data_IF_527501679881
#
_entry.id   IF_527501679881
#
_cell.length_a   1.000
_cell.length_b   1.000
_cell.length_c   1.000
_cell.angle_alpha   90.00
_cell.angle_beta   90.00
_cell.angle_gamma   90.00
#
_symmetry.space_group_name_H-M   'P 1'
#
loop_
_entity.id
_entity.type
_entity.pdbx_description
1 polymer ?
#
# COMPACT_ATOMS: atom_id res chain seq x y z
N UNK A 1 0.90 -6.37 -6.97
CA UNK A 1 0.79 -7.81 -6.37
C UNK A 1 -0.85 -7.47 -5.92
N UNK A 2 -1.39 -8.63 -6.54
CA UNK A 2 -2.79 -8.91 -5.85
C UNK A 2 -3.07 -9.18 -4.67
N UNK A 3 -3.98 -8.31 -3.77
CA UNK A 3 -4.42 -8.51 -2.56
C UNK A 3 -4.33 -10.22 -1.79
N UNK A 4 -4.62 -10.89 -2.31
CA UNK A 4 -4.84 -12.27 -1.53
C UNK A 4 -3.43 -13.06 -1.23
N UNK A 5 -2.58 -12.87 -2.59
CA UNK A 5 -1.07 -13.13 -2.65
C UNK A 5 -0.24 -12.35 -1.42
N UNK A 6 -0.58 -11.34 -1.54
CA UNK A 6 -0.15 -10.22 -1.02
C UNK A 6 -0.11 -10.53 0.79
N UNK A 7 -1.44 -10.64 1.38
CA UNK A 7 -2.02 -11.15 2.71
C UNK A 7 -1.01 -12.41 3.02
N UNK A 8 -1.73 -13.68 1.84
CA UNK A 8 -0.98 -14.78 2.61
C UNK A 8 1.31 -14.26 2.37
N UNK A 9 1.58 -13.76 1.31
CA UNK A 9 3.02 -13.69 1.72
C UNK A 9 3.40 -13.16 3.17
N UNK A 10 2.60 -11.76 3.95
CA UNK A 10 2.66 -11.06 4.80
C UNK A 10 2.29 -11.73 6.11
N UNK A 11 1.18 -13.06 6.12
CA UNK A 11 1.00 -13.71 7.27
C UNK A 11 -0.29 -12.59 7.76
N UNK A 12 -1.09 -11.71 6.99
CA UNK A 12 -1.81 -10.68 7.14
C UNK A 12 -3.77 -10.92 6.55
N UNK A 13 -4.67 -11.14 7.67
CA UNK A 13 -5.70 -10.96 7.17
C UNK A 13 -5.93 -9.49 6.34
N UNK A 14 -7.25 -10.18 5.56
CA UNK A 14 -7.43 -9.01 4.42
C UNK A 14 -7.94 -7.41 4.70
N UNK A 15 -8.68 -7.53 5.74
CA UNK A 15 -9.01 -6.47 6.56
C UNK A 15 -7.93 -5.52 7.31
N UNK A 16 -7.33 -6.58 7.35
CA UNK A 16 -5.55 -5.99 7.93
C UNK A 16 -4.99 -5.56 7.23
N UNK A 17 -4.72 -6.19 6.20
CA UNK A 17 -4.00 -5.62 4.97
C UNK A 17 -4.36 -4.39 4.40
N UNK A 18 -5.70 -4.14 4.11
CA UNK A 18 -6.31 -2.79 3.44
C UNK A 18 -5.90 -1.73 4.50
N UNK A 19 -6.26 -2.42 5.90
CA UNK A 19 -6.08 -0.65 6.80
C UNK A 19 -5.07 -0.30 6.95
N UNK A 20 -3.77 -1.13 6.62
CA UNK A 20 -2.50 -0.67 6.60
C UNK A 20 -1.83 -0.19 5.16
N UNK A 21 -2.50 -0.90 3.92
CA UNK A 21 -2.42 0.42 2.86
C UNK A 21 -3.10 1.11 2.89
N UNK A 22 -4.36 1.59 2.99
CA UNK A 22 -5.04 2.83 2.90
C UNK A 22 -3.80 3.88 3.72
N UNK A 23 -3.83 3.28 5.12
CA UNK A 23 -2.48 4.69 5.80
C UNK A 23 -1.64 5.07 5.04
N UNK A 24 -0.89 4.14 3.97
CA UNK A 24 0.26 4.55 3.57
C UNK A 24 -0.32 5.08 2.04
N UNK A 25 -1.81 4.73 1.74
CA UNK A 25 -2.33 5.86 0.54
C UNK A 25 -2.15 7.23 0.26
N UNK A 26 -2.59 7.52 -0.87
CA UNK A 26 -2.89 9.37 -0.62
C UNK A 26 -4.46 9.94 -0.29
N UNK A 27 -5.28 8.69 0.64
CA UNK A 27 -6.45 9.26 1.12
C UNK A 27 -5.76 9.87 2.22
N UNK A 28 -7.01 11.46 2.58
CA UNK A 28 -7.16 12.32 3.07
C UNK A 28 -7.68 11.62 4.65
N UNK A 29 -6.81 11.41 5.67
CA UNK A 29 -7.33 10.76 6.74
C UNK A 29 -7.05 12.56 7.61
N UNK A 30 -8.32 12.31 8.85
CA UNK A 30 -8.13 13.48 9.84
C UNK A 30 -7.23 15.17 9.11
N UNK A 31 -7.66 15.57 7.55
CA UNK A 31 -7.15 16.51 7.20
C UNK A 31 -6.04 16.81 7.09
N UNK A 32 -5.02 15.38 6.87
CA UNK A 32 -4.07 15.04 6.26
C UNK A 32 -4.00 14.13 5.45
N UNK A 33 -3.03 14.61 4.21
CA UNK A 33 -3.34 14.10 3.09
C UNK A 33 -1.95 12.90 3.42
N UNK A 34 -2.34 11.48 3.29
CA UNK A 34 -1.79 10.50 3.27
C UNK A 34 -0.37 10.53 2.64
N UNK A 35 0.70 9.92 2.51
CA UNK A 35 2.30 9.87 2.14
C UNK A 35 2.19 9.24 0.51
N UNK A 36 0.83 8.99 0.18
CA UNK A 36 1.36 8.56 -1.24
C UNK A 36 2.21 6.88 -2.04
N UNK A 37 2.27 6.84 -0.72
CA UNK A 37 3.45 5.30 -0.97
C UNK A 37 3.15 4.63 -1.63
N UNK A 38 1.71 3.85 -1.30
CA UNK A 38 0.91 2.70 -1.76
C UNK A 38 -0.08 3.48 -2.70
N UNK A 39 0.02 2.26 -3.78
CA UNK A 39 -1.52 2.84 -4.83
C UNK A 39 -1.95 1.38 -4.55
N UNK A 40 -3.53 1.62 -3.87
CA UNK A 40 -4.25 0.16 -4.29
C UNK A 40 -5.74 0.57 -5.83
N UNK A 41 -5.16 0.02 -6.33
CA UNK A 41 -6.53 -0.12 -7.63
C UNK A 41 -6.89 -1.40 -7.82
N UNK A 42 -8.25 -1.73 -8.49
CA UNK A 42 -9.00 -2.75 -8.84
C UNK A 42 -8.83 -2.88 -10.78
N UNK A 43 -8.06 -3.91 -11.24
CA UNK A 43 -8.10 -4.35 -12.08
C UNK A 43 -8.66 -5.57 -12.99
N UNK A 44 -9.85 -5.59 -13.81
CA UNK A 44 -10.21 -7.11 -14.26
C UNK A 44 -11.04 -7.32 -12.89
N UNK A 45 -11.66 -6.59 -12.04
CA UNK A 45 -12.30 -7.22 -10.29
C UNK A 45 -11.05 -7.38 -9.24
N UNK A 46 -9.93 -7.26 -9.84
CA UNK A 46 -9.00 -8.10 -8.56
C UNK A 46 -8.28 -6.71 -8.05
N UNK A 47 -8.42 -6.74 -7.34
CA UNK A 47 -7.56 -5.49 -6.17
C UNK A 47 -6.05 -5.83 -6.35
N UNK A 48 -5.67 -4.48 -6.49
CA UNK A 48 -3.61 -5.05 -6.71
C UNK A 48 -3.15 -4.04 -5.70
N UNK A 49 -2.08 -4.00 -5.15
CA UNK A 49 -1.35 -3.14 -4.44
C UNK A 49 0.05 -3.55 -5.29
N UNK A 50 0.40 -1.58 -5.08
CA UNK A 50 1.78 -1.13 -5.69
C UNK A 50 2.28 -0.32 -4.97
N UNK A 51 4.08 -0.34 -4.79
CA UNK A 51 4.40 0.84 -4.82
C UNK A 51 4.58 1.97 -5.71
N UNK A 52 4.07 3.58 -5.65
CA UNK A 52 4.32 4.69 -6.22
C UNK A 52 5.71 5.16 -6.40
N UNK A 53 5.81 5.79 -6.96
CA UNK A 53 7.84 6.54 -6.97
C UNK A 53 8.06 7.17 -5.79
N UNK A 54 6.79 8.08 -4.74
CA UNK A 54 7.29 8.31 -3.89
C UNK A 54 7.67 7.14 -3.04
N UNK A 55 6.93 6.15 -2.80
CA UNK A 55 7.02 4.79 -2.25
C UNK A 55 8.50 4.04 -2.25
N UNK A 56 8.77 4.13 -3.96
CA UNK A 56 10.00 3.22 -4.43
C UNK A 56 11.17 4.84 -3.40
N UNK A 57 11.20 5.32 -3.89
CA UNK A 57 12.31 6.66 -3.35
C UNK A 57 11.91 6.31 -1.42
N UNK A 58 10.91 6.59 -1.34
CA UNK A 58 10.79 6.09 0.69
C UNK A 58 12.14 4.91 0.86
N UNK A 59 11.48 3.52 0.54
CA UNK A 59 12.28 2.31 0.51
C UNK A 59 13.88 2.79 0.16
N UNK A 60 13.89 3.22 -0.88
CA UNK A 60 15.51 3.00 -1.07
C UNK A 60 15.87 4.01 -0.19
N UNK A 61 15.19 5.31 0.51
CA UNK A 61 16.41 5.86 1.32
C UNK A 61 16.06 4.79 2.68
N UNK A 62 15.37 4.30 3.20
CA UNK A 62 15.55 3.46 4.16
C UNK A 62 16.29 2.49 4.22
N UNK A 63 16.56 1.99 2.88
CA UNK A 63 17.43 0.20 2.97
C UNK A 63 19.09 0.98 2.89
N UNK A 64 19.19 2.15 2.52
CA UNK A 64 20.45 3.07 2.54
C UNK A 64 20.79 3.29 4.23
N UNK A 65 20.25 3.53 5.34
CA UNK A 65 19.97 3.58 6.63
C UNK A 65 20.22 2.60 7.44
#
# INVERSE_FOLDING_TARGET
>A
MSMPRLGKHLGLGASVLMRALSAMGNARIGGVDGPGWVRVTQVDERWTAALTDAGRAFCARLLHD
#
